data_IF_015083208130
#
_entry.id   IF_015083208130
#
_cell.length_a   1.000
_cell.length_b   1.000
_cell.length_c   1.000
_cell.angle_alpha   90.00
_cell.angle_beta   90.00
_cell.angle_gamma   90.00
#
_symmetry.space_group_name_H-M   'P 1'
#
loop_
_entity.id
_entity.type
_entity.pdbx_description
1 polymer ?
#
# COMPACT_ATOMS: atom_id res chain seq x y z
N UNK A 1 4.31 -20.75 3.24
CA UNK A 1 5.37 -19.39 2.68
C UNK A 1 3.86 -18.24 2.39
N UNK A 2 2.88 -18.84 1.63
CA UNK A 2 1.78 -17.99 1.63
C UNK A 2 0.95 -17.69 2.71
N UNK A 3 1.02 -18.66 3.86
CA UNK A 3 0.10 -18.60 4.87
C UNK A 3 0.52 -17.91 5.60
N UNK A 4 2.11 -17.62 5.73
CA UNK A 4 2.73 -16.83 6.66
C UNK A 4 2.41 -15.53 6.61
N UNK A 5 3.18 -15.46 4.87
CA UNK A 5 2.44 -13.73 4.64
C UNK A 5 1.28 -13.21 4.72
N UNK A 6 -0.05 -14.18 4.63
CA UNK A 6 -1.23 -13.96 5.34
C UNK A 6 -1.09 -13.49 6.21
N UNK A 7 -0.69 -14.21 7.52
CA UNK A 7 -0.91 -14.31 8.81
C UNK A 7 0.00 -12.86 9.43
N UNK A 8 1.02 -12.81 8.90
CA UNK A 8 1.48 -11.50 9.28
C UNK A 8 1.26 -10.01 8.61
N UNK A 9 0.27 -9.91 7.15
CA UNK A 9 -1.15 -9.03 6.85
C UNK A 9 -1.67 -8.87 8.41
N UNK A 10 -2.64 -9.79 8.27
CA UNK A 10 -3.86 -9.91 9.26
C UNK A 10 -3.39 -9.73 10.31
N UNK A 11 -2.24 -10.03 11.24
CA UNK A 11 -2.24 -10.42 12.67
C UNK A 11 -0.96 -8.97 12.80
N UNK A 12 -0.11 -8.63 12.38
CA UNK A 12 1.08 -7.49 12.43
C UNK A 12 0.49 -6.38 11.51
N UNK A 13 0.40 -6.31 10.69
CA UNK A 13 0.42 -5.30 9.27
C UNK A 13 -1.36 -4.44 9.16
N UNK A 14 -1.63 -5.26 9.24
CA UNK A 14 -3.06 -4.46 9.35
C UNK A 14 -3.91 -3.74 10.21
N UNK A 15 -3.65 -4.14 11.78
CA UNK A 15 -4.24 -3.26 12.47
C UNK A 15 -3.10 -1.94 12.74
N UNK A 16 -1.96 -2.32 12.46
CA UNK A 16 -0.96 -1.38 12.57
C UNK A 16 -1.17 -0.26 11.64
N UNK A 17 -2.32 -0.15 10.59
CA UNK A 17 -2.34 0.73 9.36
C UNK A 17 -3.91 1.26 9.63
N UNK A 18 -4.77 0.80 10.67
CA UNK A 18 -5.54 0.84 11.11
C UNK A 18 -6.15 2.67 11.13
N UNK A 19 -5.10 3.61 12.10
CA UNK A 19 -5.00 5.02 12.26
C UNK A 19 -4.73 5.46 11.51
N UNK A 20 -2.91 5.00 11.13
CA UNK A 20 -2.35 6.06 9.76
C UNK A 20 -3.09 6.44 8.48
N UNK A 21 -4.47 5.25 8.32
CA UNK A 21 -5.32 5.50 6.98
C UNK A 21 -6.28 5.94 7.14
N UNK A 22 -6.55 5.95 8.43
CA UNK A 22 -7.97 7.27 9.06
C UNK A 22 -7.00 8.23 9.18
N UNK A 23 -6.27 8.80 9.56
CA UNK A 23 -5.47 10.00 9.90
C UNK A 23 -5.02 10.64 8.28
N UNK A 24 -4.49 9.58 7.36
CA UNK A 24 -4.39 10.10 5.78
C UNK A 24 -5.92 10.29 5.03
N UNK A 25 -6.73 9.56 5.47
CA UNK A 25 -8.57 10.09 4.66
C UNK A 25 -8.44 11.40 5.46
N UNK A 26 -8.38 11.81 6.64
CA UNK A 26 -8.86 13.29 7.43
C UNK A 26 -8.06 14.08 6.74
N UNK A 27 -6.69 13.92 6.83
CA UNK A 27 -5.90 15.46 5.89
C UNK A 27 -5.85 15.47 4.94
N UNK A 28 -6.46 14.75 3.81
CA UNK A 28 -6.52 14.43 2.32
C UNK A 28 -7.76 14.56 2.20
N UNK A 29 -8.48 15.26 2.88
CA UNK A 29 -10.42 14.79 2.49
C UNK A 29 -10.53 13.78 2.00
N UNK A 30 -10.53 12.71 2.20
CA UNK A 30 -10.62 11.81 1.66
C UNK A 30 -10.43 11.28 -0.01
N UNK A 31 -8.41 11.77 0.27
CA UNK A 31 -7.81 11.39 -1.02
C UNK A 31 -8.14 12.72 -2.07
N UNK A 32 -8.92 13.82 -1.45
CA UNK A 32 -9.26 14.91 -2.53
C UNK A 32 -7.99 15.50 -2.86
N UNK A 33 -6.96 16.11 -1.38
CA UNK A 33 -5.99 16.58 -1.75
C UNK A 33 -4.79 15.55 -2.00
N UNK A 34 -3.39 16.18 -2.29
CA UNK A 34 -2.51 15.10 -2.70
C UNK A 34 -1.50 15.07 -0.95
N UNK A 35 -1.51 13.90 -0.70
CA UNK A 35 -0.63 13.07 0.37
C UNK A 35 0.74 13.73 -0.11
N UNK A 36 1.18 14.33 1.23
CA UNK A 36 3.13 14.58 0.76
C UNK A 36 3.91 12.86 1.26
N UNK A 37 4.47 13.47 0.15
CA UNK A 37 5.51 12.09 0.58
C UNK A 37 6.49 12.23 2.16
N UNK A 38 6.31 11.64 3.22
CA UNK A 38 6.71 11.58 4.58
C UNK A 38 7.17 11.05 4.81
N UNK A 39 7.94 10.32 3.68
CA UNK A 39 9.51 9.47 4.42
C UNK A 39 10.17 9.51 5.65
N UNK A 40 10.23 8.88 6.70
CA UNK A 40 10.99 9.34 7.70
C UNK A 40 12.49 9.20 7.02
N UNK A 41 13.53 9.73 7.87
CA UNK A 41 14.90 10.00 8.43
C UNK A 41 15.18 8.39 8.58
N UNK A 42 16.42 7.69 8.20
CA UNK A 42 17.10 6.59 9.41
C UNK A 42 16.95 6.55 10.92
N UNK A 43 16.48 6.03 11.21
CA UNK A 43 16.78 5.62 12.67
C UNK A 43 18.12 5.64 13.44
N UNK A 44 18.59 5.88 14.46
CA UNK A 44 19.60 5.39 15.21
C UNK A 44 20.05 4.01 14.92
N UNK A 45 19.15 3.03 15.19
CA UNK A 45 19.08 1.56 15.37
C UNK A 45 20.45 1.05 14.43
N UNK A 46 21.27 0.15 14.92
CA UNK A 46 22.19 -0.92 14.59
C UNK A 46 21.82 -1.42 13.42
N UNK A 47 20.10 -2.39 13.51
CA UNK A 47 19.86 -2.69 12.26
C UNK A 47 19.15 -1.85 11.22
N UNK A 48 18.87 -0.50 11.32
CA UNK A 48 17.96 0.33 10.35
C UNK A 48 18.61 -0.27 8.62
N UNK A 49 17.85 -0.91 7.79
CA UNK A 49 18.55 -0.73 7.00
C UNK A 49 17.38 0.28 5.68
N UNK A 50 18.12 0.05 4.69
CA UNK A 50 17.08 0.81 3.36
C UNK A 50 16.17 -0.23 2.40
N UNK A 51 15.37 -0.02 2.00
CA UNK A 51 14.43 -0.74 1.41
C UNK A 51 14.50 0.21 -0.33
N UNK A 52 14.41 -0.37 -1.49
CA UNK A 52 13.90 0.28 -2.86
C UNK A 52 12.66 -0.30 -2.90
N UNK A 53 11.99 0.55 -3.19
CA UNK A 53 10.28 0.47 -3.44
C UNK A 53 10.44 1.21 -4.68
N UNK A 54 9.46 0.40 -5.42
CA UNK A 54 9.23 1.02 -6.88
C UNK A 54 7.64 1.15 -6.20
N UNK A 55 7.51 3.05 -6.90
CA UNK A 55 5.96 3.47 -6.53
C UNK A 55 5.54 3.66 -7.85
N UNK A 56 3.87 2.81 -8.29
CA UNK A 56 3.02 3.38 -8.96
C UNK A 56 2.84 4.55 -9.15
N UNK A 57 3.42 5.91 -8.81
CA UNK A 57 3.18 7.47 -8.80
C UNK A 57 4.94 8.01 -9.17
N UNK A 58 5.05 7.63 -10.66
CA UNK A 58 5.83 8.25 -11.87
C UNK A 58 7.49 7.89 -11.38
N UNK A 59 7.48 7.78 -9.95
CA UNK A 59 9.04 7.58 -9.55
C UNK A 59 9.01 6.38 -8.47
N UNK A 60 10.60 6.34 -8.47
CA UNK A 60 11.23 5.38 -7.13
C UNK A 60 11.75 6.32 -5.71
N UNK A 61 11.37 5.57 -5.03
CA UNK A 61 11.66 6.07 -3.81
C UNK A 61 12.62 4.80 -2.92
N UNK A 62 12.80 5.52 -2.25
CA UNK A 62 13.75 4.74 -1.15
C UNK A 62 12.99 4.63 0.40
N UNK A 63 12.87 3.67 1.38
CA UNK A 63 12.40 4.07 2.64
C UNK A 63 12.71 3.47 3.34
N UNK A 64 13.58 4.09 4.42
CA UNK A 64 13.98 2.81 5.82
C UNK A 64 13.56 2.04 6.20
N UNK A 65 13.71 1.23 6.47
CA UNK A 65 13.25 -0.07 6.98
C UNK A 65 13.89 -0.33 8.64
N UNK A 66 13.29 -0.17 9.72
CA UNK A 66 13.78 -0.72 11.27
C UNK A 66 12.54 -1.89 11.52
N UNK A 67 12.90 -2.82 12.01
CA UNK A 67 11.96 -3.71 12.57
C UNK A 67 11.96 -3.48 13.77
N UNK A 68 12.56 -2.58 14.41
CA UNK A 68 12.52 -2.17 16.33
C UNK A 68 11.33 -0.80 16.19
N UNK A 69 11.53 0.13 15.33
CA UNK A 69 11.20 1.08 15.06
C UNK A 69 9.82 1.65 15.15
N UNK A 70 9.86 0.62 13.16
CA UNK A 70 8.41 1.58 12.42
C UNK A 70 8.11 0.82 11.32
N UNK A 71 7.22 0.21 11.18
CA UNK A 71 6.95 -0.81 9.93
C UNK A 71 7.07 0.05 8.48
N UNK A 72 7.76 -0.23 7.89
CA UNK A 72 7.57 0.47 6.12
C UNK A 72 6.25 0.27 5.96
N UNK A 73 5.46 -0.08 5.65
CA UNK A 73 4.17 -0.21 5.48
C UNK A 73 3.38 0.97 5.93
N UNK A 74 3.70 1.28 7.33
CA UNK A 74 3.35 2.41 8.06
C UNK A 74 3.73 3.68 7.35
N UNK A 75 5.36 3.99 7.20
CA UNK A 75 5.53 4.84 6.42
C UNK A 75 5.16 4.91 4.66
N UNK A 76 5.37 4.22 4.17
CA UNK A 76 4.15 4.06 3.09
C UNK A 76 2.61 4.64 2.86
N UNK A 77 1.86 4.10 3.85
CA UNK A 77 0.56 4.28 3.53
C UNK A 77 0.30 5.92 4.35
N UNK A 78 1.13 6.58 5.48
CA UNK A 78 1.28 8.20 5.97
C UNK A 78 1.75 8.70 4.31
N UNK A 79 2.34 8.12 4.01
CA UNK A 79 2.90 8.80 2.40
C UNK A 79 1.71 8.95 1.08
N UNK A 80 0.50 8.33 1.56
CA UNK A 80 -0.26 7.96 0.40
C UNK A 80 -0.46 6.55 -0.64
N UNK A 81 0.77 6.11 -0.01
CA UNK A 81 1.06 5.18 -1.21
C UNK A 81 1.15 3.08 -0.08
N UNK A 82 0.39 2.14 -0.70
CA UNK A 82 0.29 1.07 -0.15
C UNK A 82 1.18 0.06 -1.01
N UNK A 83 2.04 -0.56 0.33
CA UNK A 83 3.14 -1.59 -0.29
C UNK A 83 2.16 -3.31 -0.64
N UNK A 84 2.97 -3.72 -1.69
CA UNK A 84 2.68 -5.14 -1.73
C UNK A 84 3.26 -6.24 -1.15
N UNK A 85 3.59 -5.90 0.20
CA UNK A 85 4.40 -6.95 0.78
C UNK A 85 4.45 -6.44 2.28
N UNK A 86 4.47 -7.26 3.64
CA UNK A 86 4.10 -6.96 4.72
C UNK A 86 5.10 -5.84 5.61
N UNK A 87 6.59 -6.58 5.02
CA UNK A 87 7.59 -6.10 5.83
C UNK A 87 8.74 -5.49 4.75
N UNK A 88 8.78 -6.38 3.45
CA UNK A 88 9.91 -5.77 2.39
C UNK A 88 9.41 -5.74 1.24
N UNK A 89 8.33 -4.61 1.12
CA UNK A 89 8.14 -4.30 -0.13
C UNK A 89 8.58 -4.09 -1.22
N UNK A 90 8.48 -4.80 -2.33
CA UNK A 90 9.29 -4.45 -3.48
C UNK A 90 8.88 -3.21 -4.49
N UNK A 91 7.02 -3.15 -4.28
CA UNK A 91 6.76 -2.33 -4.50
C UNK A 91 5.61 -1.62 -3.56
N UNK A 92 5.44 -0.51 -3.81
CA UNK A 92 4.10 0.35 -3.38
C UNK A 92 3.15 1.15 -4.50
N UNK A 93 2.02 1.37 -4.12
CA UNK A 93 1.01 1.79 -5.18
C UNK A 93 -0.07 2.87 -4.54
N UNK A 94 0.11 4.10 -5.45
CA UNK A 94 -0.67 5.29 -5.02
C UNK A 94 -2.14 4.78 -4.76
N UNK A 95 -2.37 5.23 -3.71
CA UNK A 95 -4.03 4.36 -3.04
C UNK A 95 -4.63 5.24 -3.66
N UNK A 96 -4.63 6.67 -4.18
CA UNK A 96 -5.77 6.73 -4.88
C UNK A 96 -5.89 5.83 -6.47
N UNK A 97 -4.83 5.39 -6.93
CA UNK A 97 -4.82 4.44 -7.99
C UNK A 97 -5.77 3.13 -7.67
N UNK A 98 -5.41 2.42 -6.28
CA UNK A 98 -6.05 1.22 -5.95
C UNK A 98 -7.43 1.33 -5.80
N UNK A 99 -8.10 2.74 -4.85
CA UNK A 99 -8.73 3.21 -4.89
C UNK A 99 -10.06 3.14 -5.93
N UNK A 100 -9.76 4.10 -7.24
CA UNK A 100 -10.33 3.87 -8.23
C UNK A 100 -10.55 2.49 -9.21
N UNK A 101 -9.14 1.45 -8.92
CA UNK A 101 -9.57 0.42 -9.50
C UNK A 101 -10.52 -0.81 -8.50
N UNK A 102 -10.08 -0.27 -7.64
CA UNK A 102 -11.34 -1.34 -6.38
C UNK A 102 -13.14 -0.37 -7.20
N UNK A 103 -12.99 0.60 -6.83
CA UNK A 103 -14.13 1.13 -7.68
C UNK A 103 -14.64 0.71 -8.94
N UNK A 104 -13.51 0.84 -10.46
CA UNK A 104 -13.56 -0.22 -11.47
C UNK A 104 -14.16 -1.68 -11.19
N UNK A 105 -13.62 -2.69 -10.67
CA UNK A 105 -14.00 -4.04 -10.08
C UNK A 105 -15.37 -3.72 -9.38
N UNK A 106 -16.09 -2.90 -8.72
CA UNK A 106 -17.33 -2.93 -8.73
C UNK A 106 -18.36 -2.72 -9.45
N UNK A 107 -18.31 -2.39 -10.94
CA UNK A 107 -18.60 -2.49 -12.38
C UNK A 107 -18.04 -3.18 -13.16
N UNK A 108 -17.49 -3.87 -13.08
CA UNK A 108 -16.53 -4.66 -14.37
C UNK A 108 -16.24 -5.68 -13.65
N UNK A 109 -16.44 -7.12 -14.35
CA UNK A 109 -15.58 -8.44 -13.92
C UNK A 109 -14.10 -8.30 -13.43
N UNK A 110 -13.32 -8.50 -12.41
CA UNK A 110 -11.79 -8.21 -12.09
C UNK A 110 -11.01 -8.51 -12.38
N UNK A 111 -10.93 -7.68 -13.51
CA UNK A 111 -9.05 -8.35 -14.79
C UNK A 111 -8.30 -7.63 -14.33
N UNK A 112 -7.15 -8.50 -13.31
CA UNK A 112 -6.24 -7.79 -12.94
C UNK A 112 -5.41 -8.17 -13.97
N UNK A 113 -5.32 -8.89 -15.07
CA UNK A 113 -4.39 -9.28 -16.22
C UNK A 113 -4.49 -7.93 -16.84
N UNK A 114 -5.50 -7.91 -17.46
CA UNK A 114 -5.55 -6.81 -18.23
C UNK A 114 -5.25 -5.35 -17.88
N UNK A 115 -5.99 -4.95 -16.63
CA UNK A 115 -5.19 -3.75 -15.96
C UNK A 115 -3.56 -3.66 -15.89
N UNK A 116 -2.90 -4.89 -15.47
CA UNK A 116 -1.49 -4.64 -15.63
C UNK A 116 -1.15 -4.77 -16.61
N UNK A 117 -1.26 -5.11 -17.99
CA UNK A 117 -0.48 -5.42 -18.77
C UNK A 117 -1.10 -3.57 -19.79
N UNK A 118 -2.45 -3.40 -19.57
CA UNK A 118 -2.53 -1.63 -19.67
C UNK A 118 -1.87 -0.67 -19.26
N UNK A 119 -1.32 -0.99 -18.22
CA UNK A 119 -0.38 -0.38 -17.16
C UNK A 119 0.87 -0.53 -17.66
N UNK A 120 1.45 -1.75 -17.80
CA UNK A 120 2.56 -1.82 -18.43
C UNK A 120 2.81 -1.12 -19.96
N UNK A 121 2.06 -1.29 -20.56
CA UNK A 121 1.81 -1.16 -22.00
C UNK A 121 1.92 0.99 -21.80
N UNK A 122 1.01 0.98 -21.08
CA UNK A 122 0.54 2.80 -20.98
C UNK A 122 2.16 2.97 -20.36
N UNK A 123 2.85 3.00 -19.26
CA UNK A 123 3.88 3.29 -18.68
C UNK A 123 5.32 3.03 -19.89
N UNK A 124 5.06 1.80 -20.37
CA UNK A 124 6.21 1.65 -21.24
C UNK A 124 6.38 3.02 -22.33
N UNK A 125 5.11 3.01 -23.18
CA UNK A 125 5.03 4.36 -23.90
C UNK A 125 5.87 6.02 -23.51
N UNK A 126 5.51 5.51 -21.97
CA UNK A 126 6.53 7.18 -21.79
C UNK A 126 7.69 6.45 -21.32
N UNK A 127 8.14 5.47 -22.04
CA UNK A 127 9.61 5.28 -21.22
C UNK A 127 9.99 4.82 -20.00
N UNK A 128 8.94 4.63 -19.00
CA UNK A 128 8.70 3.91 -17.68
C UNK A 128 9.26 2.48 -18.22
N UNK A 129 10.24 1.89 -17.71
CA UNK A 129 10.34 0.20 -17.76
C UNK A 129 10.21 -0.32 -16.46
N UNK A 130 9.05 -1.32 -15.99
CA UNK A 130 8.69 -1.85 -14.86
C UNK A 130 9.62 -3.34 -15.21
N UNK A 131 10.71 -3.15 -14.27
CA UNK A 131 12.10 -4.07 -14.31
C UNK A 131 12.01 -4.77 -13.17
N UNK A 132 11.81 -6.08 -13.07
CA UNK A 132 12.24 -7.19 -11.67
C UNK A 132 11.48 -8.51 -11.86
N UNK A 133 11.88 -9.21 -11.26
CA UNK A 133 11.79 -10.47 -10.63
C UNK A 133 10.75 -11.17 -10.87
N UNK A 134 9.32 -10.49 -10.62
CA UNK A 134 7.90 -10.84 -10.15
C UNK A 134 7.26 -9.86 -11.18
N UNK A 135 6.90 -10.74 -11.98
CA UNK A 135 5.55 -9.77 -12.32
C UNK A 135 4.57 -8.52 -11.54
N UNK A 136 4.67 -7.33 -12.48
CA UNK A 136 3.76 -6.63 -11.82
C UNK A 136 2.13 -6.86 -11.42
N UNK A 137 2.00 -7.71 -12.16
CA UNK A 137 0.85 -8.72 -12.07
C UNK A 137 0.79 -9.18 -11.12
N UNK A 138 1.10 -9.44 -10.21
CA UNK A 138 1.60 -10.14 -9.20
C UNK A 138 1.61 -9.42 -7.95
N UNK A 139 2.49 -8.11 -8.58
CA UNK A 139 2.60 -7.25 -7.03
C UNK A 139 1.37 -6.58 -6.40
N UNK A 140 0.65 -6.14 -8.03
CA UNK A 140 -0.57 -5.35 -7.60
C UNK A 140 -1.43 -6.70 -7.92
N UNK A 141 -1.69 -7.46 -7.35
CA UNK A 141 -2.89 -7.87 -6.91
C UNK A 141 -2.71 -8.17 -5.51
N UNK A 142 -1.22 -8.35 -5.22
CA UNK A 142 -1.15 -8.47 -3.85
C UNK A 142 -1.46 -7.14 -2.50
N UNK A 143 -0.73 -6.30 -3.69
CA UNK A 143 -1.38 -4.98 -2.88
C UNK A 143 -2.87 -4.40 -2.77
N UNK A 144 -3.35 -4.74 -3.73
CA UNK A 144 -4.65 -4.44 -4.30
C UNK A 144 -5.56 -5.11 -3.22
N UNK A 145 -5.58 -6.71 -3.37
CA UNK A 145 -6.62 -7.61 -1.92
C UNK A 145 -6.21 -7.17 -0.56
N UNK A 146 -4.51 -6.80 -0.45
CA UNK A 146 -4.53 -6.06 1.12
C UNK A 146 -5.36 -5.23 1.61
N UNK A 147 -5.20 -3.88 0.72
CA UNK A 147 -5.55 -2.91 0.45
C UNK A 147 -7.40 -2.50 1.10
N UNK A 148 -7.85 -3.61 -0.38
CA UNK A 148 -9.30 -4.14 0.22
C UNK A 148 -9.65 -4.57 1.67
N UNK A 149 -8.81 -5.17 2.17
CA UNK A 149 -8.55 -5.98 3.03
C UNK A 149 -8.53 -4.87 4.22
N UNK A 150 -7.66 -4.29 4.55
CA UNK A 150 -7.30 -3.00 5.15
C UNK A 150 -8.95 -1.93 5.20
N UNK A 151 -9.28 -1.57 3.79
CA UNK A 151 -10.49 -0.96 4.19
C UNK A 151 -11.30 -1.65 4.90
N UNK A 152 -11.73 -2.69 4.42
CA UNK A 152 -12.68 -3.80 5.91
C UNK A 152 -12.39 -3.48 7.10
N UNK A 153 -10.97 -3.56 7.53
CA UNK A 153 -10.55 -3.72 9.06
C UNK A 153 -10.91 -2.22 9.17
N UNK A 154 -10.89 -1.02 8.57
CA UNK A 154 -11.04 0.27 8.82
C UNK A 154 -12.70 0.41 9.19
N UNK A 155 -13.63 0.02 8.24
CA UNK A 155 -15.31 -0.36 9.03
C UNK A 155 -15.69 -0.70 9.76
N UNK A 156 -14.88 -2.10 9.77
CA UNK A 156 -14.56 -2.70 11.24
C UNK A 156 -14.72 -2.14 12.65
N UNK A 157 -13.55 -1.47 12.70
CA UNK A 157 -13.05 -0.48 13.55
C UNK A 157 -14.17 0.72 13.86
N UNK A 158 -14.36 1.10 12.85
CA UNK A 158 -15.62 2.51 12.98
C UNK A 158 -17.03 1.49 13.94
N UNK A 159 -17.43 0.84 13.09
CA UNK A 159 -18.41 0.10 13.54
C UNK A 159 -18.21 0.01 15.00
N UNK A 160 -17.19 -0.54 15.80
CA UNK A 160 -16.99 -1.08 16.56
C UNK A 160 -16.79 -0.25 17.98
N UNK A 161 -16.30 0.87 17.46
CA UNK A 161 -16.34 2.23 18.11
C UNK A 161 -17.54 2.93 18.41
N UNK A 162 -18.40 3.00 17.16
CA UNK A 162 -19.90 3.36 17.48
C UNK A 162 -21.00 2.36 18.66
N UNK A 163 -20.13 1.41 18.12
CA UNK A 163 -20.97 0.42 19.11
C UNK A 163 -21.19 0.46 20.75
N UNK A 164 -19.82 0.40 20.79
CA UNK A 164 -18.76 0.65 21.96
C UNK A 164 -19.33 2.46 23.16
N UNK A 165 -20.43 3.25 22.10
CA UNK A 165 -20.92 4.31 22.64
C UNK A 165 -22.27 3.90 22.77
N UNK A 166 -22.82 3.17 22.55
CA UNK A 166 -24.38 2.93 23.25
C UNK A 166 -24.26 1.74 23.94
#
# INVERSE_FOLDING_TARGET
>A
KKELQARNWLEKVIPCLIEPYMELMRTTEDLRRTATLGIRARCECALSQQVTVLVLHFDKIQVPYCAKCELVAVQLVRSGLFPCAPFRPSLAVDIRMLDFVTQLFLRVSPNHTAWCHTLEDYLGSQGYRIHGTNPLRRRFANALMWFNSLQNAVVAHVKSVLDGFR
#
